data_IF_357818285874
#
_entry.id   IF_357818285874
#
_cell.length_a   1.000
_cell.length_b   1.000
_cell.length_c   1.000
_cell.angle_alpha   90.00
_cell.angle_beta   90.00
_cell.angle_gamma   90.00
#
_symmetry.space_group_name_H-M   'P 1'
#
loop_
_entity.id
_entity.type
_entity.pdbx_description
1 polymer ?
#
# COMPACT_ATOMS: atom_id res chain seq x y z
N UNK A 1 23.62 -3.72 -2.45
CA UNK A 1 23.62 -2.57 -3.04
C UNK A 1 22.66 -2.78 -4.71
N UNK A 2 22.95 -3.92 -4.83
CA UNK A 2 22.35 -4.35 -6.57
C UNK A 2 20.50 -3.98 -6.43
N UNK A 3 19.95 -4.38 -5.54
CA UNK A 3 18.07 -4.13 -5.52
C UNK A 3 17.95 -2.36 -4.90
N UNK A 4 19.01 -2.14 -4.51
CA UNK A 4 18.76 -0.41 -4.04
C UNK A 4 19.27 0.15 -5.69
N UNK A 5 19.81 0.29 -6.27
CA UNK A 5 20.10 0.77 -7.27
C UNK A 5 19.00 0.33 -8.32
N UNK A 6 18.42 -0.40 -8.36
CA UNK A 6 17.32 -1.56 -9.39
C UNK A 6 15.92 -0.40 -8.82
N UNK A 7 15.93 -0.41 -7.59
CA UNK A 7 14.90 0.61 -7.36
C UNK A 7 14.91 1.47 -7.51
N UNK A 8 16.35 2.39 -7.81
CA UNK A 8 16.27 3.84 -8.29
C UNK A 8 16.06 3.88 -9.39
N UNK A 9 16.49 2.46 -10.35
CA UNK A 9 16.10 2.81 -11.56
C UNK A 9 14.88 2.95 -12.09
N UNK A 10 13.82 2.53 -11.37
CA UNK A 10 12.36 1.93 -11.55
C UNK A 10 12.07 2.36 -10.33
N UNK A 11 12.00 4.04 -9.91
CA UNK A 11 11.81 3.65 -8.43
C UNK A 11 10.10 4.50 -8.51
N UNK A 12 9.60 4.99 -9.60
CA UNK A 12 7.84 5.25 -9.62
C UNK A 12 7.51 4.05 -9.92
N UNK A 13 7.72 2.82 -10.81
CA UNK A 13 7.28 1.78 -10.47
C UNK A 13 7.43 1.00 -8.76
N UNK A 14 8.34 0.90 -7.98
CA UNK A 14 8.71 0.73 -7.21
C UNK A 14 7.93 1.46 -5.90
N UNK A 15 7.95 2.80 -6.14
CA UNK A 15 6.62 3.17 -5.72
C UNK A 15 5.06 2.95 -5.86
N UNK A 16 5.15 2.62 -6.74
CA UNK A 16 3.68 2.70 -7.49
C UNK A 16 3.33 1.46 -6.65
N UNK A 17 4.07 0.26 -6.74
CA UNK A 17 3.77 -0.89 -6.22
C UNK A 17 3.60 -1.04 -4.60
N UNK A 18 4.28 -0.70 -4.13
CA UNK A 18 4.36 -0.28 -3.10
C UNK A 18 3.32 0.37 -2.46
N UNK A 19 3.36 1.33 -2.79
CA UNK A 19 2.14 2.21 -2.60
C UNK A 19 0.36 1.18 -2.48
N UNK A 20 0.59 0.95 -3.42
CA UNK A 20 -0.89 0.06 -4.16
C UNK A 20 -1.10 -1.56 -2.81
N UNK A 21 0.28 -1.65 -2.52
CA UNK A 21 0.50 -3.02 -1.61
C UNK A 21 0.18 -2.06 -0.24
N UNK A 22 0.67 -1.18 0.09
CA UNK A 22 -0.05 -0.86 1.38
C UNK A 22 -1.34 -0.06 1.80
N UNK A 23 -1.73 0.19 0.04
CA UNK A 23 -3.37 0.82 0.51
C UNK A 23 -3.88 -0.16 0.51
N UNK A 24 -3.94 -1.40 -0.08
CA UNK A 24 -4.28 -2.10 0.17
C UNK A 24 -4.69 -3.33 1.48
N UNK A 25 -3.11 -3.26 1.86
CA UNK A 25 -3.40 -3.72 3.44
C UNK A 25 -3.94 -2.53 3.89
N UNK A 26 -3.88 -1.63 4.26
CA UNK A 26 -4.33 -0.57 4.71
C UNK A 26 -6.01 -0.65 4.94
N UNK A 27 -6.57 -0.85 3.85
CA UNK A 27 -7.70 -1.60 3.87
C UNK A 27 -8.67 -2.92 4.48
N UNK A 28 -7.47 -3.43 3.90
CA UNK A 28 -7.75 -5.01 4.62
C UNK A 28 -7.40 -4.54 6.03
N UNK A 29 -6.84 -3.97 6.98
CA UNK A 29 -6.88 -3.74 8.01
C UNK A 29 -7.85 -3.37 8.66
N UNK A 30 -8.60 -1.70 7.81
CA UNK A 30 -9.95 -1.66 7.96
C UNK A 30 -10.96 -2.71 8.25
N UNK A 31 -10.76 -3.50 7.34
CA UNK A 31 -12.16 -4.85 7.27
C UNK A 31 -11.82 -5.54 8.00
N UNK A 32 -10.53 -5.86 8.73
CA UNK A 32 -10.41 -6.91 9.79
C UNK A 32 -10.67 -6.30 11.56
N UNK A 33 -10.98 -4.89 11.43
CA UNK A 33 -11.88 -4.09 12.46
C UNK A 33 -13.04 -4.18 12.69
N UNK A 34 -13.70 -4.15 10.87
CA UNK A 34 -14.99 -4.17 11.27
C UNK A 34 -15.67 -5.30 11.21
N UNK A 35 -14.74 -6.48 10.95
CA UNK A 35 -15.23 -8.01 11.43
C UNK A 35 -14.59 -8.36 12.94
N UNK A 36 -14.36 -7.95 13.60
CA UNK A 36 -13.64 -8.21 14.76
C UNK A 36 -12.45 -9.11 14.49
N UNK A 37 -11.68 -9.03 13.61
CA UNK A 37 -10.45 -10.14 13.51
C UNK A 37 -9.15 -9.80 14.33
N UNK A 38 -9.58 -9.54 15.33
CA UNK A 38 -8.67 -9.21 16.69
C UNK A 38 -7.32 -9.38 15.82
N UNK A 39 -6.83 -10.54 15.95
CA UNK A 39 -5.71 -11.35 16.16
C UNK A 39 -5.30 -10.96 13.83
N UNK A 40 -5.70 -11.32 13.24
CA UNK A 40 -4.86 -10.47 12.10
C UNK A 40 -5.00 -9.06 11.67
N UNK A 41 -6.10 -8.51 12.75
CA UNK A 41 -6.01 -6.67 12.48
C UNK A 41 -4.67 -6.20 13.08
N UNK A 42 -4.21 -7.21 14.25
CA UNK A 42 -3.05 -6.98 15.48
C UNK A 42 -1.87 -6.82 14.29
N UNK A 43 -2.09 -8.30 13.43
CA UNK A 43 -0.74 -8.51 12.62
C UNK A 43 -0.39 -7.80 11.65
N UNK A 44 -1.74 -7.22 10.81
CA UNK A 44 -1.82 -5.99 9.99
C UNK A 44 -1.29 -4.73 10.30
N UNK A 45 -1.63 -4.03 11.23
CA UNK A 45 -1.26 -2.88 12.02
C UNK A 45 0.16 -3.25 12.62
N UNK A 46 0.84 -4.17 12.76
CA UNK A 46 2.18 -4.39 12.78
C UNK A 46 2.83 -4.18 11.97
N UNK A 47 2.89 -4.74 10.55
CA UNK A 47 3.03 -4.87 9.29
C UNK A 47 3.18 -3.47 8.30
N UNK A 48 2.07 -3.09 8.37
CA UNK A 48 1.70 -1.12 7.94
C UNK A 48 3.05 -0.27 8.26
N UNK A 49 3.51 -0.05 9.29
CA UNK A 49 4.96 0.93 9.13
C UNK A 49 6.01 0.19 8.36
N UNK A 50 5.95 -0.71 8.60
CA UNK A 50 7.30 -1.66 7.28
C UNK A 50 7.00 -1.57 6.40
N UNK A 51 5.58 -1.76 6.03
CA UNK A 51 5.30 -1.44 4.51
C UNK A 51 5.59 0.08 3.96
N UNK A 52 4.88 0.87 4.70
CA UNK A 52 5.29 2.43 4.25
C UNK A 52 6.43 3.14 4.67
N UNK A 53 7.76 2.48 5.22
CA UNK A 53 9.05 3.06 5.70
C UNK A 53 9.70 2.99 4.20
N UNK A 54 9.88 2.25 3.04
CA UNK A 54 10.26 2.27 2.09
C UNK A 54 10.00 3.60 1.16
N UNK A 55 8.49 3.49 1.34
CA UNK A 55 7.91 4.81 0.81
C UNK A 55 8.20 6.08 0.99
N UNK A 56 8.21 6.33 2.70
CA UNK A 56 8.69 7.59 3.05
C UNK A 56 10.44 7.95 3.17
N UNK A 57 10.89 6.42 2.78
CA UNK A 57 12.47 6.86 2.63
C UNK A 57 12.77 7.64 1.32
N UNK A 58 12.27 7.12 0.06
CA UNK A 58 12.02 7.39 -1.00
C UNK A 58 11.53 8.88 -1.15
N UNK A 59 10.75 9.17 -0.57
CA UNK A 59 9.92 10.45 -0.59
C UNK A 59 11.13 11.57 0.10
N UNK A 60 12.06 11.26 0.91
CA UNK A 60 13.00 12.12 1.81
C UNK A 60 14.08 12.36 1.27
N UNK A 61 14.71 10.77 0.49
CA UNK A 61 15.75 10.78 -0.88
C UNK A 61 15.88 11.80 -1.49
N UNK A 62 14.53 12.07 -1.94
CA UNK A 62 14.53 12.89 -3.22
C UNK A 62 14.27 14.12 -2.66
N UNK A 63 15.33 15.30 -2.62
CA UNK A 63 15.33 16.72 -2.47
C UNK A 63 14.89 17.45 -3.45
N UNK A 64 14.30 17.34 -4.46
CA UNK A 64 13.70 17.67 -5.91
C UNK A 64 11.88 17.51 -5.46
N UNK A 65 11.50 18.93 -5.49
CA UNK A 65 9.89 19.49 -5.24
C UNK A 65 9.06 18.80 -6.33
N UNK A 66 9.42 18.52 -7.92
CA UNK A 66 9.04 18.27 -8.72
C UNK A 66 9.06 17.11 -8.78
N UNK A 67 10.00 16.12 -8.44
CA UNK A 67 9.62 14.91 -8.78
C UNK A 67 9.11 14.32 -7.26
N UNK A 68 9.07 15.10 -5.88
CA UNK A 68 8.01 14.72 -5.34
C UNK A 68 6.36 14.96 -5.57
N UNK A 69 6.20 16.09 -6.56
CA UNK A 69 4.49 15.94 -6.79
C UNK A 69 4.27 14.62 -7.96
N UNK A 70 5.50 14.43 -8.49
CA UNK A 70 5.07 13.35 -9.79
C UNK A 70 4.75 11.85 -8.87
N UNK A 71 5.70 11.86 -7.41
CA UNK A 71 5.77 10.54 -6.77
C UNK A 71 4.10 10.65 -5.79
N UNK A 72 3.84 11.97 -5.16
CA UNK A 72 2.48 11.71 -4.69
C UNK A 72 1.72 11.74 -5.30
N UNK A 73 1.48 12.34 -6.79
CA UNK A 73 0.35 11.66 -7.75
C UNK A 73 0.51 10.53 -8.53
N UNK A 74 1.58 9.82 -8.60
CA UNK A 74 1.61 8.00 -8.81
C UNK A 74 1.24 7.46 -7.48
N UNK A 75 1.19 7.60 -6.49
CA UNK A 75 1.46 7.06 -5.05
C UNK A 75 -0.80 7.61 -4.89
N UNK A 76 -0.86 8.88 -5.35
CA UNK A 76 -2.33 8.83 -4.95
C UNK A 76 -3.18 7.98 -6.10
N UNK A 77 -2.79 7.84 -7.25
CA UNK A 77 -3.12 6.60 -8.27
C UNK A 77 -3.35 5.43 -8.02
N UNK A 78 -2.00 4.65 -7.14
CA UNK A 78 -1.93 3.57 -7.14
C UNK A 78 -2.52 3.81 -5.55
N UNK A 79 -3.37 3.70 -4.54
CA UNK A 79 -4.33 4.25 -3.66
C UNK A 79 -5.59 4.11 -4.23
N UNK A 80 -5.62 5.05 -5.06
CA UNK A 80 -7.41 5.10 -6.06
C UNK A 80 -7.45 3.16 -6.47
N UNK A 81 -6.23 3.07 -7.26
CA UNK A 81 -6.34 1.27 -7.52
C UNK A 81 -6.36 0.78 -6.77
N UNK A 82 -5.55 0.64 -5.37
CA UNK A 82 -5.42 -0.36 -4.58
C UNK A 82 -6.90 -0.47 -3.68
N UNK A 83 -7.55 0.57 -3.03
CA UNK A 83 -8.84 0.37 -2.21
C UNK A 83 -10.11 0.09 -3.44
N UNK A 84 -10.09 0.55 -5.06
CA UNK A 84 -10.90 -0.25 -5.74
C UNK A 84 -10.64 -1.70 -6.20
N UNK A 85 -9.33 -2.11 -5.76
CA UNK A 85 -9.09 -3.69 -6.26
C UNK A 85 -9.70 -4.70 -4.79
N UNK A 86 -9.52 -3.89 -3.38
CA UNK A 86 -9.93 -4.29 -2.44
C UNK A 86 -11.64 -4.45 -2.84
N UNK A 87 -12.23 -3.42 -2.50
CA UNK A 87 -13.60 -3.35 -2.37
C UNK A 87 -14.23 -4.21 -3.97
N UNK A 88 -13.74 -4.17 -4.92
CA UNK A 88 -13.82 -5.55 -6.37
C UNK A 88 -13.37 -6.82 -5.76
N UNK A 89 -12.83 -7.08 -4.70
CA UNK A 89 -12.12 -8.32 -4.02
C UNK A 89 -13.62 -8.64 -3.17
N UNK A 90 -13.40 -8.00 -2.43
CA UNK A 90 -15.15 -7.73 -1.28
C UNK A 90 -15.85 -8.20 -2.02
N UNK A 91 -16.75 -7.16 -2.95
CA UNK A 91 -17.75 -7.69 -3.99
C UNK A 91 -17.37 -8.42 -4.70
N UNK A 92 -16.73 -9.42 -5.42
CA UNK A 92 -16.62 -10.44 -5.91
C UNK A 92 -16.95 -11.76 -4.84
N UNK A 93 -16.41 -11.57 -3.17
CA UNK A 93 -17.43 -12.86 -2.40
C UNK A 93 -15.77 -13.81 -2.21
N UNK A 94 -14.24 -12.52 -2.71
CA UNK A 94 -12.96 -13.28 -2.50
C UNK A 94 -12.52 -12.39 -0.74
N UNK A 95 -12.42 -13.65 0.15
CA UNK A 95 -11.98 -13.20 1.52
C UNK A 95 -12.92 -12.60 2.22
N UNK A 96 -14.23 -12.49 1.74
CA UNK A 96 -15.21 -12.31 3.01
C UNK A 96 -15.54 -13.35 3.45
N UNK A 97 -15.80 -13.78 4.51
CA UNK A 97 -16.18 -15.10 5.13
C UNK A 97 -17.57 -15.05 4.88
N UNK A 98 -18.32 -15.76 3.77
CA UNK A 98 -19.68 -15.82 3.39
C UNK A 98 -20.32 -16.13 4.93
N UNK A 99 -21.32 -15.17 4.76
CA UNK A 99 -22.26 -15.43 6.06
C UNK A 99 -22.96 -16.04 5.15
N UNK A 100 -22.86 -17.24 5.99
CA UNK A 100 -24.26 -18.34 5.46
C UNK A 100 -25.10 -18.07 6.80
#
# INVERSE_FOLDING_TARGET
MKVWNWMNEHMYLTVFVLALITDFWANWYSYAIVHDWIVLQAFLGMALPFLNLPGILFFIDKKDMKVRLKLCALSALAMSLGSTLMLLMIRAGIGVGKEI
#
